data_IF_124821273891
#
_entry.id   IF_124821273891
#
_cell.length_a   1.000
_cell.length_b   1.000
_cell.length_c   1.000
_cell.angle_alpha   90.00
_cell.angle_beta   90.00
_cell.angle_gamma   90.00
#
_symmetry.space_group_name_H-M   'P 1'
#
loop_
_entity.id
_entity.type
_entity.pdbx_description
1 polymer ?
#
# COMPACT_ATOMS: atom_id res chain seq x y z
N UNK A 1 9.65 -9.73 -6.14
CA UNK A 1 9.22 -9.75 -7.32
C UNK A 1 8.36 -7.93 -7.52
N UNK A 2 8.28 -7.50 -8.32
CA UNK A 2 7.88 -6.17 -8.55
C UNK A 2 6.26 -5.73 -9.50
N UNK A 3 5.51 -5.44 -8.55
CA UNK A 3 4.22 -5.02 -9.17
C UNK A 3 3.87 -3.63 -9.73
N UNK A 4 4.72 -3.19 -11.08
CA UNK A 4 4.59 -2.08 -11.81
C UNK A 4 2.90 -2.36 -11.99
N UNK A 5 2.61 -0.79 -11.19
CA UNK A 5 1.06 -0.26 -11.17
C UNK A 5 0.85 0.09 -12.31
N UNK A 6 1.70 0.74 -13.45
CA UNK A 6 1.58 1.90 -14.54
C UNK A 6 1.86 0.83 -15.63
N UNK A 7 2.82 0.16 -15.49
CA UNK A 7 2.71 -1.02 -16.66
C UNK A 7 2.19 -1.64 -16.66
N UNK A 8 1.52 -1.92 -16.00
CA UNK A 8 0.02 -2.78 -15.65
C UNK A 8 -1.24 -2.73 -16.08
N UNK A 9 -1.35 -1.53 -16.19
CA UNK A 9 -2.24 -0.45 -16.56
C UNK A 9 -3.47 -0.90 -15.30
N UNK A 10 -3.04 -1.14 -14.43
CA UNK A 10 -3.94 -1.00 -13.08
C UNK A 10 -5.29 -0.31 -13.23
N UNK A 11 -6.22 -0.62 -13.47
CA UNK A 11 -7.45 0.28 -12.72
C UNK A 11 -7.42 0.20 -11.28
N UNK A 12 -7.36 1.31 -10.80
CA UNK A 12 -7.55 1.61 -9.58
C UNK A 12 -9.08 1.97 -8.90
N UNK A 13 -9.45 2.25 -9.82
CA UNK A 13 -11.42 2.65 -9.36
C UNK A 13 -11.88 1.07 -8.82
N UNK A 14 -12.30 1.00 -7.81
CA UNK A 14 -13.20 0.35 -6.84
C UNK A 14 -15.07 0.42 -7.48
N UNK A 15 -14.97 -0.44 -8.01
CA UNK A 15 -16.81 -0.57 -8.64
C UNK A 15 -17.28 -1.84 -8.99
N UNK A 16 -18.64 -2.03 -9.28
CA UNK A 16 -19.29 -2.99 -9.84
C UNK A 16 -18.79 -4.16 -11.09
N UNK A 17 -18.02 -3.50 -11.87
CA UNK A 17 -17.69 -4.79 -13.12
C UNK A 17 -16.54 -4.97 -12.67
N UNK A 18 -15.44 -5.00 -10.88
CA UNK A 18 -14.43 -6.07 -10.75
C UNK A 18 -15.32 -7.18 -10.48
N UNK A 19 -16.56 -7.41 -10.33
CA UNK A 19 -17.09 -8.65 -10.06
C UNK A 19 -18.14 -9.25 -10.75
N UNK A 20 -17.49 -10.37 -11.54
CA UNK A 20 -18.41 -10.58 -12.83
C UNK A 20 -19.68 -11.54 -11.99
N UNK A 21 -19.45 -11.86 -10.77
CA UNK A 21 -21.58 -12.33 -10.71
C UNK A 21 -20.94 -11.65 -9.07
N UNK A 22 -22.09 -11.26 -8.75
CA UNK A 22 -22.60 -10.20 -7.69
C UNK A 22 -23.48 -11.27 -6.64
N UNK A 23 -22.99 -11.46 -4.71
CA UNK A 23 -23.70 -11.81 -4.20
C UNK A 23 -25.08 -11.26 -4.00
N UNK A 24 -25.27 -9.56 -3.81
CA UNK A 24 -26.98 -9.02 -3.93
C UNK A 24 -26.93 -7.92 -4.86
N UNK A 25 -27.61 -8.07 -5.57
CA UNK A 25 -27.94 -7.51 -7.26
C UNK A 25 -28.39 -6.13 -6.81
N UNK A 26 -29.28 -6.50 -5.79
CA UNK A 26 -30.39 -4.92 -5.06
C UNK A 26 -29.44 -4.27 -4.67
N UNK A 27 -28.72 -4.62 -3.93
CA UNK A 27 -27.90 -3.51 -2.82
C UNK A 27 -26.30 -3.70 -2.99
N UNK A 28 -25.45 -3.29 -3.72
CA UNK A 28 -24.30 -3.09 -3.65
C UNK A 28 -23.32 -2.63 -2.79
N UNK A 29 -22.54 -3.78 -1.61
CA UNK A 29 -21.42 -3.54 -0.69
C UNK A 29 -20.12 -3.72 -0.89
N UNK A 30 -19.22 -3.11 -1.36
CA UNK A 30 -17.88 -3.52 -2.11
C UNK A 30 -16.97 -4.45 -1.24
N UNK A 31 -16.99 -4.37 -0.10
CA UNK A 31 -16.22 -5.13 0.79
C UNK A 31 -17.23 -6.47 0.94
N UNK A 32 -18.29 -6.15 0.90
CA UNK A 32 -18.83 -8.17 0.94
C UNK A 32 -19.41 -8.21 -0.56
N UNK A 33 -18.71 -8.04 -1.60
CA UNK A 33 -18.83 -8.29 -2.99
C UNK A 33 -17.02 -8.95 -3.27
N UNK A 34 -16.39 -8.11 -2.48
CA UNK A 34 -14.63 -8.78 -1.95
C UNK A 34 -14.94 -10.52 -1.23
N UNK A 35 -15.90 -10.35 -0.23
CA UNK A 35 -15.41 -11.85 0.53
C UNK A 35 -16.39 -12.63 -0.39
N UNK A 36 -17.55 -12.65 -1.23
CA UNK A 36 -18.28 -13.22 -1.97
C UNK A 36 -17.32 -13.92 -2.94
N UNK A 37 -16.41 -12.97 -3.80
CA UNK A 37 -15.82 -13.46 -4.62
C UNK A 37 -14.37 -14.18 -4.03
N UNK A 38 -13.84 -13.47 -3.26
CA UNK A 38 -12.94 -14.39 -2.45
C UNK A 38 -13.10 -15.61 -2.29
N UNK A 39 -14.36 -16.15 -1.50
CA UNK A 39 -14.50 -17.31 -0.91
C UNK A 39 -14.97 -18.19 -2.31
N UNK A 40 -15.42 -17.65 -2.81
CA UNK A 40 -16.25 -18.93 -4.12
C UNK A 40 -14.78 -18.61 -4.89
N UNK A 41 -13.67 -18.06 -5.23
CA UNK A 41 -12.69 -18.12 -5.69
C UNK A 41 -12.73 -17.69 -7.04
N UNK A 42 -13.88 -16.37 -7.28
CA UNK A 42 -14.01 -15.73 -8.62
C UNK A 42 -13.42 -14.31 -8.76
N UNK A 43 -12.84 -13.73 -7.92
CA UNK A 43 -11.75 -13.07 -8.00
C UNK A 43 -11.10 -12.51 -9.53
N UNK A 44 -11.03 -11.40 -10.05
CA UNK A 44 -10.12 -11.21 -11.57
C UNK A 44 -9.00 -11.92 -11.16
N UNK A 45 -8.44 -12.50 -12.70
CA UNK A 45 -6.87 -12.45 -12.77
C UNK A 45 -5.84 -11.55 -11.83
N UNK A 46 -6.07 -10.50 -12.47
CA UNK A 46 -5.55 -9.42 -12.00
C UNK A 46 -5.35 -9.21 -10.57
N UNK A 47 -6.57 -9.63 -9.77
CA UNK A 47 -6.38 -9.00 -8.21
C UNK A 47 -5.70 -11.08 -7.40
N UNK A 48 -6.51 -11.75 -8.16
CA UNK A 48 -5.68 -12.86 -7.68
C UNK A 48 -4.13 -12.68 -7.38
N UNK A 49 -3.83 -12.74 -8.87
CA UNK A 49 -1.91 -12.32 -8.89
C UNK A 49 -1.33 -11.49 -7.94
N UNK A 50 -1.87 -10.20 -7.48
CA UNK A 50 -1.73 -9.04 -6.48
C UNK A 50 -1.77 -9.82 -5.67
N UNK A 51 -3.13 -10.61 -4.73
CA UNK A 51 -3.17 -11.36 -3.62
C UNK A 51 -2.10 -11.99 -3.81
N UNK A 52 -2.03 -12.98 -4.47
CA UNK A 52 -1.23 -14.37 -4.41
C UNK A 52 0.37 -13.65 -4.07
N UNK A 53 1.19 -12.94 -4.90
CA UNK A 53 2.24 -12.05 -4.76
C UNK A 53 2.57 -11.17 -3.01
N UNK A 54 1.34 -10.92 -3.03
CA UNK A 54 1.10 -10.05 -1.02
C UNK A 54 0.97 -11.45 0.10
N UNK A 55 0.10 -12.41 -0.32
CA UNK A 55 0.31 -13.33 0.28
C UNK A 55 1.57 -14.32 0.38
N UNK A 56 2.22 -14.72 -0.60
CA UNK A 56 3.81 -14.93 -0.77
C UNK A 56 4.78 -14.41 -0.12
N UNK A 57 5.19 -12.68 -0.66
CA UNK A 57 6.12 -12.33 0.05
C UNK A 57 6.29 -11.99 1.95
N UNK A 58 7.30 -12.34 2.35
CA UNK A 58 7.46 -12.10 3.48
C UNK A 58 8.34 -10.42 4.05
N UNK A 59 8.57 -9.89 2.90
CA UNK A 59 8.38 -8.34 3.37
C UNK A 59 7.83 -7.73 1.96
N UNK A 60 7.23 -6.59 2.15
CA UNK A 60 6.40 -5.67 1.15
C UNK A 60 7.03 -4.23 1.35
N UNK A 61 7.54 -3.95 0.36
CA UNK A 61 7.68 -2.53 -0.30
C UNK A 61 7.31 -1.66 -1.11
N UNK A 62 6.06 -0.24 -0.60
CA UNK A 62 5.23 0.24 -0.95
C UNK A 62 6.47 1.52 -1.16
N UNK A 63 6.24 1.89 -2.66
CA UNK A 63 7.28 2.57 -3.42
C UNK A 63 6.42 3.92 -4.14
N UNK A 64 6.40 4.99 -3.87
CA UNK A 64 5.73 5.86 -4.52
C UNK A 64 5.90 7.14 -4.19
N UNK A 65 5.84 8.33 -5.03
CA UNK A 65 6.41 9.40 -4.84
C UNK A 65 4.78 9.93 -4.30
N UNK A 66 4.97 11.10 -2.97
CA UNK A 66 4.12 11.51 -2.27
C UNK A 66 3.54 12.38 -3.27
N UNK A 67 2.13 12.44 -2.83
CA UNK A 67 1.70 13.57 -3.88
C UNK A 67 0.14 13.90 -2.83
N UNK A 68 0.21 15.25 -2.78
CA UNK A 68 -1.04 15.96 -1.62
C UNK A 68 -0.90 15.23 -0.65
N UNK A 69 0.49 14.95 0.26
CA UNK A 69 0.50 14.41 1.29
C UNK A 69 0.28 13.05 1.43
N UNK A 70 -0.21 12.15 0.50
CA UNK A 70 -0.71 10.45 0.57
C UNK A 70 -0.32 9.83 -0.75
N UNK A 71 -0.86 9.11 -0.84
CA UNK A 71 0.27 7.91 -2.19
C UNK A 71 -0.44 8.48 -3.36
N UNK A 72 -0.11 8.23 -4.46
CA UNK A 72 -1.10 8.24 -5.87
C UNK A 72 -2.34 7.39 -5.84
N UNK A 73 -3.27 8.00 -6.65
CA UNK A 73 -4.73 7.10 -6.87
C UNK A 73 -4.53 5.65 -7.41
N UNK A 74 -3.33 5.42 -8.56
CA UNK A 74 -3.28 4.12 -8.73
C UNK A 74 -3.08 3.23 -7.12
N UNK A 75 -1.97 3.44 -6.49
CA UNK A 75 -1.52 2.73 -5.44
C UNK A 75 -2.64 2.52 -4.36
N UNK A 76 -3.33 4.02 -3.95
CA UNK A 76 -4.75 3.46 -3.21
C UNK A 76 -5.68 2.89 -3.90
N UNK A 77 -6.15 2.70 -5.27
CA UNK A 77 -7.00 1.66 -6.17
C UNK A 77 -6.55 0.48 -5.51
N UNK A 78 -4.93 0.01 -5.42
CA UNK A 78 -4.42 -0.98 -5.38
C UNK A 78 -4.83 -1.51 -3.54
N UNK A 79 -4.51 -0.60 -3.07
CA UNK A 79 -5.23 -0.99 -1.68
C UNK A 79 -6.82 -1.45 -1.36
N UNK A 80 -7.46 -0.78 -2.12
CA UNK A 80 -8.78 -0.49 -2.01
C UNK A 80 -9.24 -1.86 -2.47
N UNK A 81 -8.60 -2.57 -3.60
CA UNK A 81 -8.93 -3.91 -4.20
C UNK A 81 -8.36 -5.08 -4.15
N UNK A 82 -7.19 -4.87 -3.85
CA UNK A 82 -6.31 -6.27 -3.12
C UNK A 82 -6.16 -6.28 -1.66
N UNK A 83 -6.50 -5.10 -0.84
CA UNK A 83 -6.89 -5.90 0.76
C UNK A 83 -8.32 -5.97 0.58
N UNK A 84 -8.03 -7.12 0.31
CA UNK A 84 -9.43 -7.88 0.62
C UNK A 84 -10.26 -7.70 1.64
N UNK A 85 -11.74 -7.25 1.99
CA UNK A 85 -12.11 -7.78 3.44
C UNK A 85 -12.58 -9.48 3.06
N UNK A 86 -12.95 -10.04 4.35
CA UNK A 86 -12.82 -11.42 4.26
C UNK A 86 -11.32 -12.38 3.92
N UNK A 87 -10.50 -11.46 3.25
CA UNK A 87 -9.41 -12.53 2.94
C UNK A 87 -7.81 -11.79 3.79
N UNK A 88 -7.85 -10.46 3.55
CA UNK A 88 -6.73 -9.88 4.30
C UNK A 88 -7.49 -9.66 5.95
N UNK A 89 -8.26 -8.88 5.74
CA UNK A 89 -8.57 -8.54 7.41
C UNK A 89 -10.51 -8.53 7.19
N UNK A 90 -10.92 -8.61 8.73
CA UNK A 90 -12.70 -8.61 8.36
C UNK A 90 -13.17 -10.06 8.12
N UNK A 91 -13.89 -10.07 8.75
CA UNK A 91 -14.76 -10.98 8.59
C UNK A 91 -14.06 -12.38 9.08
N UNK A 92 -13.74 -13.26 9.11
CA UNK A 92 -12.51 -14.63 9.61
C UNK A 92 -11.52 -13.91 9.91
N UNK A 93 -10.86 -13.05 9.45
CA UNK A 93 -9.56 -12.41 10.21
C UNK A 93 -10.25 -11.15 10.72
N UNK A 94 -9.53 -10.79 11.89
CA UNK A 94 -9.41 -9.54 12.77
C UNK A 94 -8.90 -8.21 11.64
N UNK A 95 -8.24 -7.37 12.80
CA UNK A 95 -7.58 -6.28 12.03
C UNK A 95 -6.22 -6.28 13.27
N UNK A 96 -5.54 -5.24 12.62
CA UNK A 96 -4.26 -5.28 13.50
C UNK A 96 -3.69 -6.90 13.70
N UNK A 97 -2.95 -6.90 15.06
CA UNK A 97 -2.44 -8.09 15.44
C UNK A 97 -3.05 -9.97 15.04
N UNK A 98 -4.65 -9.44 14.90
CA UNK A 98 -5.30 -10.30 14.23
C UNK A 98 -5.40 -10.75 12.89
N UNK A 99 -5.21 -9.83 12.39
CA UNK A 99 -5.19 -9.81 10.41
C UNK A 99 -3.95 -10.97 9.74
N UNK A 100 -4.63 -11.18 8.55
CA UNK A 100 -3.88 -12.21 7.72
C UNK A 100 -2.26 -11.77 7.77
N UNK A 101 -2.12 -10.67 7.63
CA UNK A 101 -0.74 -10.07 7.15
C UNK A 101 0.53 -10.14 8.76
N UNK A 102 -0.07 -10.40 9.40
CA UNK A 102 0.72 -10.22 10.65
C UNK A 102 1.75 -11.08 11.32
N UNK A 103 1.85 -12.01 10.03
CA UNK A 103 3.74 -12.67 10.15
C UNK A 103 4.17 -11.68 9.06
N UNK A 104 4.28 -10.92 8.19
CA UNK A 104 4.51 -9.96 7.57
C UNK A 104 5.40 -8.55 8.03
N UNK A 105 6.06 -8.34 7.33
CA UNK A 105 6.89 -6.54 7.39
C UNK A 105 6.23 -5.64 6.33
N UNK A 106 6.45 -4.88 6.50
CA UNK A 106 6.37 -3.76 5.36
C UNK A 106 6.94 -2.54 5.40
N UNK A 107 7.68 -1.76 4.15
CA UNK A 107 8.26 -0.63 4.00
C UNK A 107 7.88 0.15 3.67
N UNK A 108 7.99 1.64 3.50
CA UNK A 108 7.50 3.01 3.32
C UNK A 108 8.38 3.52 2.45
N UNK A 109 8.17 3.79 1.08
CA UNK A 109 9.09 4.16 0.69
C UNK A 109 9.18 5.44 -0.76
N UNK A 110 9.57 6.02 0.14
CA UNK A 110 8.62 7.41 -0.99
C UNK A 110 9.68 8.94 -1.50
N UNK A 111 9.35 9.60 -2.29
CA UNK A 111 10.15 10.41 -2.73
C UNK A 111 9.31 11.77 -2.51
N UNK A 112 9.63 12.89 -2.36
CA UNK A 112 9.49 14.21 -2.90
C UNK A 112 10.30 15.08 -3.19
N UNK A 113 9.44 16.50 -3.58
CA UNK A 113 10.43 17.78 -4.16
C UNK A 113 10.28 18.22 -2.89
N UNK A 114 9.84 18.33 -1.68
CA UNK A 114 9.55 19.19 -0.52
C UNK A 114 11.34 18.94 0.47
N UNK A 115 12.09 19.77 0.75
CA UNK A 115 12.83 19.82 2.02
C UNK A 115 12.67 18.73 3.18
N UNK A 116 13.78 17.97 3.99
CA UNK A 116 13.38 17.70 5.16
C UNK A 116 12.63 18.76 6.42
N UNK A 117 13.06 20.15 6.59
CA UNK A 117 12.56 20.52 7.16
C UNK A 117 11.27 21.00 6.96
N UNK A 118 10.48 21.04 5.52
CA UNK A 118 9.27 21.21 5.41
C UNK A 118 8.34 19.73 6.02
N UNK A 119 9.31 19.00 6.65
CA UNK A 119 8.02 17.65 7.41
C UNK A 119 8.77 17.36 9.00
N UNK A 120 9.27 18.61 9.74
CA UNK A 120 9.51 18.56 11.07
C UNK A 120 8.23 19.04 11.62
N UNK A 121 8.20 18.77 13.27
CA UNK A 121 6.95 19.08 14.06
C UNK A 121 6.15 20.46 13.68
N UNK A 122 7.40 21.61 13.23
CA UNK A 122 6.47 22.94 13.07
C UNK A 122 6.81 23.36 10.94
N UNK A 123 7.42 22.56 10.61
CA UNK A 123 7.39 22.76 9.29
C UNK A 123 5.81 22.55 8.34
N UNK A 124 6.54 23.65 7.22
CA UNK A 124 4.86 23.69 6.59
C UNK A 124 4.17 22.58 5.73
N UNK A 125 4.87 21.36 6.01
CA UNK A 125 3.72 20.46 5.63
C UNK A 125 3.59 19.60 6.89
N UNK A 126 3.63 19.51 8.12
CA UNK A 126 3.46 18.57 9.32
C UNK A 126 4.61 17.57 9.36
N UNK A 127 4.27 17.07 10.29
CA UNK A 127 5.25 15.55 10.95
C UNK A 127 5.32 14.75 9.80
N UNK A 128 5.99 13.99 8.98
CA UNK A 128 6.25 13.16 8.03
C UNK A 128 5.67 11.81 8.40
N UNK A 129 6.43 11.45 9.80
CA UNK A 129 5.35 10.05 10.34
C UNK A 129 4.25 10.41 10.95
N UNK A 130 3.89 10.93 11.57
CA UNK A 130 2.43 11.35 12.82
C UNK A 130 1.31 11.93 12.02
N UNK A 131 1.49 12.88 11.30
CA UNK A 131 0.39 13.50 9.96
C UNK A 131 0.43 12.78 9.16
N UNK A 132 1.85 13.08 8.25
CA UNK A 132 1.60 12.53 6.95
C UNK A 132 1.31 11.19 6.53
N UNK A 133 2.23 10.40 7.09
CA UNK A 133 2.44 8.91 6.59
C UNK A 133 1.74 7.96 7.54
N UNK A 134 1.17 8.89 8.72
CA UNK A 134 0.27 7.96 9.66
C UNK A 134 -0.74 7.17 8.97
N UNK A 135 -1.84 7.78 8.16
CA UNK A 135 -2.73 6.74 7.83
C UNK A 135 -2.50 5.78 6.95
N UNK A 136 -1.23 5.74 6.53
CA UNK A 136 -0.68 4.21 5.46
C UNK A 136 0.28 3.83 5.93
N UNK A 137 1.00 3.92 7.54
CA UNK A 137 1.42 3.37 8.55
C UNK A 137 0.69 2.49 9.53
N UNK A 138 -0.24 3.22 10.04
CA UNK A 138 -1.35 2.66 10.90
C UNK A 138 -2.16 2.55 10.15
N UNK A 139 -2.97 3.23 9.33
CA UNK A 139 -4.63 2.85 8.63
C UNK A 139 -4.62 1.77 7.90
N UNK A 140 -3.46 1.46 7.15
CA UNK A 140 -3.30 0.49 6.35
C UNK A 140 -2.15 -0.72 6.60
N UNK A 141 -1.03 -0.51 6.70
CA UNK A 141 0.06 -1.69 7.08
C UNK A 141 -0.03 -2.24 8.22
N UNK A 142 -0.51 -1.80 9.24
CA UNK A 142 -0.69 -2.08 10.63
C UNK A 142 -2.05 -2.59 10.74
N UNK A 143 -2.75 -1.88 10.23
CA UNK A 143 -4.55 -2.40 10.28
C UNK A 143 -4.47 -3.92 9.18
N UNK A 144 -3.47 -4.34 8.30
CA UNK A 144 -3.94 -5.69 8.05
C UNK A 144 -2.96 -6.01 8.46
N UNK A 145 -2.44 -6.17 9.65
CA UNK A 145 -1.10 -7.05 10.36
C UNK A 145 -0.20 -6.80 9.99
N UNK A 146 0.51 -6.11 9.18
CA UNK A 146 2.09 -6.00 8.71
C UNK A 146 2.91 -5.49 9.81
N UNK A 147 3.94 -5.50 10.41
CA UNK A 147 4.89 -5.07 10.72
C UNK A 147 5.31 -3.61 10.25
N UNK A 148 4.89 -2.72 10.72
CA UNK A 148 5.34 -1.27 9.25
C UNK A 148 7.36 -0.77 10.08
N UNK A 149 7.97 -1.25 9.18
CA UNK A 149 9.20 -1.54 9.70
C UNK A 149 9.88 0.23 9.36
N UNK A 150 10.84 0.71 8.79
CA UNK A 150 11.62 1.69 9.00
C UNK A 150 11.11 3.09 7.44
N UNK A 151 10.24 3.99 7.56
CA UNK A 151 10.50 4.73 6.36
C UNK A 151 11.59 5.44 5.77
N UNK A 152 11.63 5.17 4.46
CA UNK A 152 12.62 5.49 3.66
C UNK A 152 11.91 6.49 2.60
N UNK A 153 12.35 7.95 3.01
CA UNK A 153 11.99 9.33 2.29
C UNK A 153 13.03 9.82 1.72
N UNK A 154 12.90 10.10 0.25
CA UNK A 154 14.46 10.36 -0.08
C UNK A 154 13.07 12.14 -0.38
N UNK A 155 14.08 12.94 -0.08
CA UNK A 155 13.94 14.86 0.25
C UNK A 155 14.52 15.11 -1.25
N UNK A 156 13.75 16.05 -1.81
CA UNK A 156 14.46 17.18 -3.03
C UNK A 156 14.68 16.23 -4.03
N UNK A 157 13.89 15.18 -4.16
CA UNK A 157 14.50 14.35 -4.92
C UNK A 157 14.81 14.55 -6.78
N UNK A 158 13.88 16.13 -6.88
CA UNK A 158 14.10 16.91 -8.10
C UNK A 158 14.83 18.04 -8.20
N UNK A 159 15.86 17.76 -7.22
CA UNK A 159 16.88 18.68 -7.32
C UNK A 159 18.12 18.67 -8.37
N UNK A 160 18.57 17.24 -8.07
CA UNK A 160 19.87 17.37 -8.67
C UNK A 160 19.68 15.60 -8.94
N UNK A 161 21.08 14.97 -10.03
CA UNK A 161 21.25 13.50 -9.89
C UNK A 161 22.00 12.95 -8.29
N UNK A 162 23.02 13.60 -8.17
CA UNK A 162 23.59 13.10 -7.08
C UNK A 162 22.73 12.86 -5.75
N UNK A 163 21.64 13.40 -5.69
CA UNK A 163 20.50 13.89 -4.79
C UNK A 163 19.69 12.27 -4.89
N UNK A 164 19.58 11.94 -5.79
CA UNK A 164 18.93 10.83 -6.83
C UNK A 164 19.49 9.67 -6.44
N UNK A 165 21.27 9.49 -6.74
CA UNK A 165 21.76 8.45 -6.08
C UNK A 165 22.46 8.00 -5.02
N UNK A 166 22.77 9.06 -4.09
CA UNK A 166 22.92 9.18 -2.71
C UNK A 166 22.04 8.50 -2.10
N UNK A 167 20.13 8.72 -2.79
CA UNK A 167 18.87 7.81 -1.75
C UNK A 167 18.86 6.41 -2.70
N UNK A 168 19.53 6.14 -3.75
CA UNK A 168 19.81 4.85 -4.01
C UNK A 168 20.56 3.60 -3.77
N UNK A 169 21.61 4.52 -3.15
CA UNK A 169 22.99 3.62 -2.40
C UNK A 169 22.12 3.90 -0.62
N UNK A 170 22.15 4.63 -0.11
CA UNK A 170 20.96 4.69 1.02
C UNK A 170 19.87 3.18 0.97
N UNK A 171 19.06 3.54 0.36
CA UNK A 171 18.26 2.50 0.02
C UNK A 171 18.54 0.85 0.31
N UNK A 172 19.50 0.84 -0.90
CA UNK A 172 20.24 -0.26 -1.20
C UNK A 172 20.88 -0.79 0.49
N UNK A 173 21.67 0.10 0.68
CA UNK A 173 22.24 -0.19 2.37
C UNK A 173 21.11 -0.51 3.35
N UNK A 174 20.09 0.53 3.45
CA UNK A 174 19.35 -0.34 4.40
C UNK A 174 18.58 -1.48 4.18
N UNK A 175 18.15 -2.04 2.65
CA UNK A 175 17.75 -3.02 2.69
C UNK A 175 18.72 -4.49 2.93
N UNK A 176 19.62 -4.03 2.82
CA UNK A 176 21.16 -5.30 3.28
C UNK A 176 20.84 -6.09 4.39
N UNK A 177 19.85 -5.11 5.43
CA UNK A 177 20.41 -5.28 6.70
C UNK A 177 18.66 -6.19 7.15
N UNK A 178 17.45 -6.01 6.32
CA UNK A 178 16.48 -6.47 7.04
C UNK A 178 16.08 -7.87 6.40
#
# INVERSE_FOLDING_TARGET
>A
VVSDLYKMNFNPVAQKPDFKYLKNNNFFKYPIEQEHAYKNNILSKEIKSELSKLLWADIIIFQFPLWWSSVPAILKGWFDKVLIYGGIYGGAYGKFKNARLSNKKAIISTTTGSSEDSFKIHGSSGDIHKQVLFHISHGIVEYTGMQCLDTLIAYEIDKDQNSRDEYIEFFKNKIKYI
#
